data_IF_553305603801
#
_entry.id   IF_553305603801
#
_cell.length_a   1.000
_cell.length_b   1.000
_cell.length_c   1.000
_cell.angle_alpha   90.00
_cell.angle_beta   90.00
_cell.angle_gamma   90.00
#
_symmetry.space_group_name_H-M   'P 1'
#
loop_
_entity.id
_entity.type
_entity.pdbx_description
1 polymer ?
#
# COMPACT_ATOMS: atom_id res chain seq x y z
N UNK A 1 -1.00 11.80 11.14
CA UNK A 1 -1.33 10.25 11.51
C UNK A 1 -1.68 9.26 10.29
N UNK A 2 -0.85 9.17 9.17
CA UNK A 2 -1.10 8.89 7.75
C UNK A 2 -0.24 7.91 7.63
N UNK A 3 0.99 7.51 8.42
CA UNK A 3 1.95 6.87 7.74
C UNK A 3 2.23 5.15 9.13
N UNK A 4 1.08 4.99 9.75
CA UNK A 4 1.16 3.39 10.11
C UNK A 4 0.73 2.38 8.97
N UNK A 5 1.71 1.95 8.04
CA UNK A 5 1.08 0.49 7.32
C UNK A 5 1.34 -0.28 8.50
N UNK A 6 1.64 -0.32 9.85
CA UNK A 6 1.28 -1.30 10.47
C UNK A 6 -0.39 -1.37 11.33
N UNK A 7 -0.83 -0.19 10.77
CA UNK A 7 -2.37 0.03 11.53
C UNK A 7 -3.01 -0.39 10.22
N UNK A 8 -2.80 -1.42 9.61
CA UNK A 8 -3.86 -2.01 8.00
C UNK A 8 -4.26 -3.63 8.96
N UNK A 9 -3.07 -4.30 9.45
CA UNK A 9 -3.68 -5.41 9.67
C UNK A 9 -4.26 -5.22 11.14
N UNK A 10 -4.27 -4.13 12.12
CA UNK A 10 -5.39 -4.17 13.66
C UNK A 10 -6.70 -3.49 13.02
N UNK A 11 -6.93 -2.64 11.60
CA UNK A 11 -7.88 -2.01 11.25
C UNK A 11 -8.94 -3.70 10.54
N UNK A 12 -8.44 -4.14 9.59
CA UNK A 12 -8.86 -5.66 9.38
C UNK A 12 -9.03 -6.70 10.24
N UNK A 13 -9.06 -6.78 11.69
CA UNK A 13 -8.90 -7.47 12.77
C UNK A 13 -10.15 -7.05 13.28
N UNK A 14 -10.89 -5.75 12.87
CA UNK A 14 -12.25 -5.20 13.22
C UNK A 14 -13.33 -6.25 12.39
N UNK A 15 -14.30 -6.55 13.40
CA UNK A 15 -15.88 -7.36 13.20
C UNK A 15 -16.16 -7.25 11.68
N UNK A 16 -15.91 -5.40 11.67
CA UNK A 16 -16.60 -5.29 10.52
C UNK A 16 -15.50 -5.30 9.23
N UNK A 17 -14.68 -5.14 9.11
CA UNK A 17 -13.67 -5.53 7.80
C UNK A 17 -13.08 -7.06 8.20
N UNK A 18 -13.86 -7.95 8.95
CA UNK A 18 -13.22 -9.32 9.31
C UNK A 18 -14.08 -10.38 7.80
N UNK A 19 -15.03 -10.11 7.27
CA UNK A 19 -15.23 -10.83 5.95
C UNK A 19 -14.36 -9.28 5.01
N UNK A 20 -13.97 -9.31 4.62
CA UNK A 20 -13.05 -8.76 4.24
C UNK A 20 -11.55 -9.02 3.80
N UNK A 21 -12.20 -10.06 2.98
CA UNK A 21 -11.10 -10.92 2.74
C UNK A 21 -10.86 -11.16 1.22
N UNK A 22 -10.01 -10.31 0.95
CA UNK A 22 -9.96 -10.25 -0.88
C UNK A 22 -8.64 -9.89 -1.27
N UNK A 23 -8.20 -9.85 -2.66
CA UNK A 23 -6.79 -9.93 -2.86
C UNK A 23 -6.54 -8.38 -2.84
N UNK A 24 -7.54 -7.31 -2.56
CA UNK A 24 -7.23 -6.12 -2.27
C UNK A 24 -6.93 -5.86 -1.15
N UNK A 25 -7.56 -6.58 -0.13
CA UNK A 25 -6.08 -6.62 1.39
C UNK A 25 -4.59 -6.80 1.16
N UNK A 26 -4.56 -7.95 0.49
CA UNK A 26 -3.43 -8.43 0.12
C UNK A 26 -2.71 -7.10 -0.87
N UNK A 27 -3.22 -6.82 -1.71
CA UNK A 27 -2.57 -5.50 -2.28
C UNK A 27 -2.01 -4.58 -1.52
N UNK A 28 -3.06 -4.01 -0.40
CA UNK A 28 -2.64 -3.58 0.95
C UNK A 28 -1.49 -3.32 1.65
N UNK A 29 -1.84 -4.56 2.18
CA UNK A 29 -0.81 -5.13 2.92
C UNK A 29 0.70 -5.63 2.31
N UNK A 30 0.42 -5.82 1.04
CA UNK A 30 2.03 -5.79 0.22
C UNK A 30 2.36 -4.04 -0.06
N UNK A 31 2.18 -3.06 -0.68
CA UNK A 31 2.45 -1.53 -0.61
C UNK A 31 2.39 -1.41 0.83
N UNK A 32 1.87 -1.82 1.70
CA UNK A 32 2.17 -1.10 3.67
C UNK A 32 3.78 -2.20 3.94
N UNK A 33 4.08 -3.17 3.68
CA UNK A 33 5.26 -3.83 3.63
C UNK A 33 6.29 -3.64 2.84
N UNK A 34 6.16 -3.04 1.94
CA UNK A 34 7.01 -2.38 0.91
C UNK A 34 7.70 -1.11 0.86
N UNK A 35 6.48 -0.34 1.79
CA UNK A 35 6.75 1.22 2.52
C UNK A 35 7.71 0.89 3.80
N UNK A 36 6.95 0.32 4.56
CA UNK A 36 8.26 -0.55 5.62
C UNK A 36 9.44 -0.02 5.22
N UNK A 37 9.95 -1.49 4.29
CA UNK A 37 11.20 -1.80 3.51
C UNK A 37 12.20 -0.90 2.94
N UNK A 38 11.31 0.60 2.47
CA UNK A 38 11.27 1.30 1.43
C UNK A 38 11.86 1.09 0.18
N UNK A 39 11.16 -0.15 -0.22
CA UNK A 39 11.60 -0.95 -1.60
C UNK A 39 10.72 -0.65 -2.45
N UNK A 40 11.20 0.08 -3.40
CA UNK A 40 10.37 0.82 -4.43
C UNK A 40 10.42 -0.43 -5.35
N UNK A 41 10.87 -1.22 -5.63
CA UNK A 41 11.46 -2.86 -6.28
C UNK A 41 10.45 -3.34 -5.87
N UNK A 42 9.98 -3.79 -4.58
CA UNK A 42 8.57 -4.57 -3.76
C UNK A 42 7.54 -3.47 -4.14
N UNK A 43 7.47 -2.53 -3.99
CA UNK A 43 6.52 -1.39 -4.14
C UNK A 43 5.76 -1.47 -5.90
N UNK A 44 6.89 -1.15 -6.15
CA UNK A 44 6.40 -1.77 -8.37
C UNK A 44 5.91 -2.59 -8.25
N UNK A 45 6.59 -3.90 -7.82
CA UNK A 45 6.02 -5.64 -8.17
C UNK A 45 4.74 -6.00 -7.33
N UNK A 46 4.58 -4.84 -6.32
CA UNK A 46 3.01 -5.24 -5.48
C UNK A 46 1.92 -4.83 -6.18
N UNK A 47 2.34 -3.33 -6.95
CA UNK A 47 1.75 -2.36 -8.05
C UNK A 47 1.06 -3.59 -9.14
N UNK A 48 2.31 -4.15 -9.91
CA UNK A 48 1.80 -5.11 -10.60
C UNK A 48 1.00 -5.91 -10.47
N UNK A 49 1.32 -7.07 -9.14
CA UNK A 49 0.90 -8.19 -9.25
C UNK A 49 -0.60 -8.08 -8.58
N UNK A 50 -0.89 -6.51 -8.23
CA UNK A 50 -2.50 -6.07 -7.56
C UNK A 50 -2.75 -5.06 -8.71
N UNK A 51 -2.11 -5.03 -10.01
CA UNK A 51 -2.76 -3.77 -10.75
C UNK A 51 -3.94 -3.77 -11.42
N UNK A 52 -5.07 -4.77 -10.79
CA UNK A 52 -6.15 -5.03 -11.46
C UNK A 52 -7.17 -4.48 -10.34
N UNK A 53 -6.76 -4.04 -8.84
CA UNK A 53 -7.33 -3.85 -7.92
C UNK A 53 -6.93 -2.92 -7.17
N UNK A 54 -5.45 -2.19 -7.64
CA UNK A 54 -4.78 -0.87 -7.07
C UNK A 54 -5.06 -0.18 -8.60
N UNK A 55 -5.06 -0.26 -9.55
CA UNK A 55 -5.31 1.08 -11.04
C UNK A 55 -6.64 0.44 -11.48
N UNK A 56 -8.13 0.00 -10.55
CA UNK A 56 -8.91 -0.05 -11.36
C UNK A 56 -9.97 1.00 -10.48
N UNK A 57 -9.51 1.65 -9.45
CA UNK A 57 -9.67 2.92 -8.69
C UNK A 57 -8.83 3.71 -9.05
N UNK A 58 -9.05 4.76 -9.41
CA UNK A 58 -8.34 6.18 -9.92
C UNK A 58 -7.97 6.86 -8.75
N UNK A 59 -8.78 6.91 -7.55
CA UNK A 59 -8.20 7.53 -6.50
C UNK A 59 -6.67 6.70 -5.66
N UNK A 60 -6.95 5.34 -5.36
CA UNK A 60 -6.10 3.89 -4.69
C UNK A 60 -5.14 4.67 -6.17
N UNK A 61 -4.36 4.96 -7.63
CA UNK A 61 -4.20 4.48 -8.11
C UNK A 61 -2.83 6.38 -8.00
N UNK A 62 -4.14 7.11 -8.32
CA UNK A 62 -3.53 8.62 -7.46
C UNK A 62 -2.18 8.62 -6.11
N UNK A 63 -3.08 7.67 -5.09
CA UNK A 63 -2.26 7.41 -3.73
C UNK A 63 -1.15 6.51 -3.76
N UNK A 64 -1.52 5.35 -4.70
CA UNK A 64 0.35 5.16 -5.19
C UNK A 64 1.42 5.32 -5.39
N UNK A 65 0.59 6.11 -5.87
CA UNK A 65 1.54 7.58 -7.13
C UNK A 65 2.47 8.20 -6.06
N UNK A 66 1.71 9.04 -5.38
CA UNK A 66 2.40 9.90 -4.50
C UNK A 66 2.83 9.09 -3.52
N UNK A 67 2.33 7.65 -2.59
CA UNK A 67 3.44 7.04 -2.08
C UNK A 67 5.00 6.62 -2.51
N UNK A 68 4.83 6.68 -3.69
CA UNK A 68 6.00 6.32 -4.41
C UNK A 68 6.93 7.58 -4.35
N UNK A 69 6.10 8.70 -4.63
CA UNK A 69 6.88 9.86 -5.09
C UNK A 69 7.45 10.69 -3.58
N UNK A 70 6.47 9.94 -2.21
CA UNK A 70 7.28 10.08 -0.58
C UNK A 70 7.94 9.35 -0.37
N UNK A 71 7.98 7.67 -1.36
CA UNK A 71 9.71 7.36 -0.82
C UNK A 71 10.80 7.66 -1.26
N UNK A 72 10.49 8.38 -2.73
CA UNK A 72 11.50 8.72 -3.39
C UNK A 72 12.50 9.67 -3.14
N UNK A 73 11.33 10.87 -2.70
CA UNK A 73 11.38 12.38 -1.77
C UNK A 73 12.25 11.99 -0.27
N UNK A 74 11.87 10.99 0.50
CA UNK A 74 12.46 10.82 1.74
C UNK A 74 14.43 10.32 1.25
N UNK A 75 14.42 9.58 0.42
CA UNK A 75 16.09 9.27 0.09
C UNK A 75 16.84 10.62 -0.46
N UNK A 76 16.58 11.72 -0.87
CA UNK A 76 16.78 12.53 -1.52
C UNK A 76 17.04 14.37 -0.35
N UNK A 77 17.02 13.95 0.77
CA UNK A 77 17.61 14.92 1.86
C UNK A 77 18.83 14.42 2.45
N UNK A 78 20.27 14.98 2.11
CA UNK A 78 21.33 14.82 2.70
C UNK A 78 20.77 15.01 4.12
#
# INVERSE_FOLDING_TARGET
>A
MLNDADSIPLLLSTKVLQPVRGREIDAMKCMAEAFKERSLYKFNKCLKDYSRELMDDPVVAAHSRQLRDNMLEKVSIP
#
